data_IF_951083062137
#
_entry.id   IF_951083062137
#
_cell.length_a   1.000
_cell.length_b   1.000
_cell.length_c   1.000
_cell.angle_alpha   90.00
_cell.angle_beta   90.00
_cell.angle_gamma   90.00
#
_symmetry.space_group_name_H-M   'P 1'
#
loop_
_entity.id
_entity.type
_entity.pdbx_description
1 polymer ?
#
# COMPACT_ATOMS: atom_id res chain seq x y z
N UNK A 1 -12.21 2.10 4.44
CA UNK A 1 -10.68 2.54 3.80
C UNK A 1 -10.90 2.02 2.30
N UNK A 2 -9.57 1.99 1.42
CA UNK A 2 -9.41 1.69 0.14
C UNK A 2 -7.94 1.12 -0.13
N UNK A 3 -7.26 0.06 0.15
CA UNK A 3 -6.35 -0.14 -1.05
C UNK A 3 -6.30 -0.58 -2.35
N UNK A 4 -5.73 0.33 -2.85
CA UNK A 4 -5.08 0.42 -4.34
C UNK A 4 -3.68 0.33 -4.52
N UNK A 5 -3.45 -0.34 -6.07
CA UNK A 5 -2.50 0.03 -6.47
C UNK A 5 -1.95 0.61 -7.82
N UNK A 6 -1.04 1.72 -8.06
CA UNK A 6 -1.40 2.52 -8.80
C UNK A 6 -1.13 1.72 -10.63
N UNK A 7 -2.29 2.10 -11.66
CA UNK A 7 -2.31 1.86 -12.71
C UNK A 7 -3.24 0.98 -13.28
N UNK A 8 -3.91 1.04 -14.30
CA UNK A 8 -4.94 -0.11 -14.09
C UNK A 8 -4.42 -1.51 -14.58
N UNK A 9 -3.58 -1.98 -13.77
CA UNK A 9 -2.99 -3.13 -14.03
C UNK A 9 -2.73 -2.94 -12.73
N UNK A 10 -2.51 -4.30 -11.81
CA UNK A 10 -1.66 -4.76 -10.16
C UNK A 10 -0.32 -4.94 -10.87
N UNK A 11 0.94 -4.78 -10.15
CA UNK A 11 2.06 -4.77 -10.31
C UNK A 11 2.30 -6.08 -9.94
N UNK A 12 1.56 -6.42 -8.86
CA UNK A 12 1.89 -7.74 -7.89
C UNK A 12 0.69 -8.41 -7.63
N UNK A 13 0.65 -9.72 -7.19
CA UNK A 13 0.06 -10.46 -6.87
C UNK A 13 -0.48 -10.57 -5.22
N UNK A 14 0.57 -10.54 -4.45
CA UNK A 14 0.50 -10.19 -3.05
C UNK A 14 -0.55 -9.02 -2.41
N UNK A 15 -0.87 -9.24 -1.12
CA UNK A 15 -1.98 -8.30 -0.43
C UNK A 15 -1.25 -7.76 0.82
N UNK A 16 -0.62 -8.91 1.05
CA UNK A 16 -0.27 -9.01 2.87
C UNK A 16 1.44 -8.58 3.39
N UNK A 17 2.40 -9.01 2.22
CA UNK A 17 3.59 -9.47 2.56
C UNK A 17 4.46 -9.10 1.12
N UNK A 18 4.69 -7.60 1.13
CA UNK A 18 5.33 -7.59 0.18
C UNK A 18 6.85 -7.57 0.41
N UNK A 19 7.84 -8.22 -0.65
CA UNK A 19 9.06 -8.27 -0.13
C UNK A 19 9.90 -7.48 -1.58
N UNK A 20 10.98 -7.12 -1.34
CA UNK A 20 12.02 -6.38 -2.61
C UNK A 20 11.79 -5.57 -2.82
N UNK A 21 12.10 -5.68 -4.33
CA UNK A 21 11.64 -3.77 -4.96
C UNK A 21 9.94 -3.81 -5.89
N UNK A 22 9.48 -3.48 -4.83
CA UNK A 22 8.23 -3.01 -5.56
C UNK A 22 8.30 -2.14 -6.90
N UNK A 23 7.30 -2.23 -8.09
CA UNK A 23 7.30 -1.65 -9.53
C UNK A 23 6.26 -1.24 -9.59
N UNK A 24 6.08 -0.44 -8.06
CA UNK A 24 5.02 0.45 -8.25
C UNK A 24 4.05 0.65 -6.69
N UNK A 25 3.62 2.01 -7.06
CA UNK A 25 2.68 2.50 -5.63
C UNK A 25 1.62 1.95 -4.65
N UNK A 26 1.46 1.49 -3.19
CA UNK A 26 0.30 0.81 -2.85
C UNK A 26 -0.29 2.37 -2.87
N UNK A 27 -1.74 2.76 -2.81
CA UNK A 27 -2.54 3.49 -2.67
C UNK A 27 -3.57 3.30 -1.33
N UNK A 28 -3.81 4.49 -0.50
CA UNK A 28 -4.54 4.03 0.65
C UNK A 28 -5.82 4.92 0.51
N UNK A 29 -6.54 5.06 0.13
CA UNK A 29 -7.60 5.88 0.78
C UNK A 29 -8.29 5.49 2.73
N UNK A 30 -7.90 6.79 3.51
CA UNK A 30 -7.84 6.72 4.96
C UNK A 30 -8.84 7.59 5.33
N UNK A 31 -9.88 8.28 4.55
CA UNK A 31 -11.27 9.25 4.65
C UNK A 31 -12.35 9.01 5.71
N UNK A 32 -12.15 8.10 6.13
CA UNK A 32 -13.52 7.50 6.69
C UNK A 32 -13.05 7.97 8.65
N UNK A 33 -12.59 9.07 8.80
CA UNK A 33 -12.10 9.86 10.23
C UNK A 33 -12.73 9.97 11.03
N UNK A 34 -14.68 10.24 10.39
CA UNK A 34 -15.42 11.24 11.36
C UNK A 34 -16.60 11.36 10.86
N UNK A 35 -16.58 12.37 9.66
CA UNK A 35 -17.87 12.91 8.67
C UNK A 35 -18.60 11.43 7.77
N UNK A 36 -19.52 12.11 7.73
CA UNK A 36 -20.84 11.19 6.74
C UNK A 36 -20.00 10.20 6.07
N UNK A 37 -20.31 9.29 5.87
CA UNK A 37 -19.25 7.97 4.88
C UNK A 37 -20.26 7.94 3.78
N UNK A 38 -19.25 7.47 3.13
CA UNK A 38 -19.55 7.65 1.44
C UNK A 38 -19.67 6.51 0.57
N UNK A 39 -20.60 6.26 0.03
CA UNK A 39 -20.87 4.98 -0.31
C UNK A 39 -20.04 4.82 -1.40
N UNK A 40 -19.39 3.15 -1.77
CA UNK A 40 -18.36 2.39 -2.81
C UNK A 40 -19.34 2.49 -3.77
N UNK A 41 -19.26 2.62 -5.07
CA UNK A 41 -19.88 2.28 -6.48
C UNK A 41 -19.60 0.30 -6.11
N UNK A 42 -20.87 -0.03 -7.17
CA UNK A 42 -20.64 -1.51 -6.90
C UNK A 42 -19.80 -1.97 -8.12
N UNK A 43 -18.31 -1.36 -8.71
CA UNK A 43 -17.50 -1.90 -9.28
C UNK A 43 -16.57 -2.41 -8.87
N UNK A 44 -16.58 -3.29 -8.83
CA UNK A 44 -15.06 -4.29 -8.43
C UNK A 44 -13.85 -4.48 -9.12
N UNK A 45 -13.26 -3.45 -9.15
CA UNK A 45 -11.99 -3.32 -10.15
C UNK A 45 -10.89 -4.26 -9.60
N UNK A 46 -10.21 -5.03 -10.49
CA UNK A 46 -8.58 -5.34 -10.69
C UNK A 46 -7.84 -4.76 -9.29
N UNK A 47 -8.04 -3.70 -9.56
CA UNK A 47 -6.55 -3.00 -8.33
C UNK A 47 -7.08 -2.94 -6.80
N UNK A 48 -8.48 -3.23 -6.50
CA UNK A 48 -9.24 -2.55 -4.88
C UNK A 48 -8.82 -4.06 -4.05
N UNK A 49 -7.87 -4.17 -3.39
CA UNK A 49 -7.78 -5.16 -2.49
C UNK A 49 -8.89 -5.32 -1.14
N UNK A 50 -9.17 -4.07 -0.43
CA UNK A 50 -9.75 -3.78 0.90
C UNK A 50 -10.72 -2.67 0.84
N UNK A 51 -12.10 -3.10 0.74
CA UNK A 51 -13.01 -1.59 0.86
C UNK A 51 -13.84 -1.79 2.32
N UNK A 52 -13.73 -0.47 3.44
CA UNK A 52 -14.76 -0.65 4.56
C UNK A 52 -15.18 0.59 4.69
N UNK A 53 -16.67 0.92 4.68
CA UNK A 53 -17.67 1.22 4.74
C UNK A 53 -17.99 1.88 6.07
N UNK A 54 -17.17 2.09 7.15
CA UNK A 54 -16.66 2.25 8.56
C UNK A 54 -16.02 3.25 8.68
N UNK A 55 -16.33 3.61 9.97
CA UNK A 55 -14.89 4.72 10.54
C UNK A 55 -13.50 4.25 10.85
N UNK A 56 -12.56 5.01 10.98
CA UNK A 56 -11.49 4.01 10.79
C UNK A 56 -9.68 5.06 10.51
N UNK A 57 -8.66 4.17 10.96
CA UNK A 57 -7.75 5.00 10.86
C UNK A 57 -6.75 3.98 10.55
N UNK A 58 -5.41 4.84 9.81
CA UNK A 58 -4.43 3.99 9.32
C UNK A 58 -3.10 4.42 10.55
N UNK A 59 -2.24 3.22 10.53
CA UNK A 59 -1.32 3.22 11.98
C UNK A 59 -0.12 2.84 10.59
N UNK A 60 1.19 3.64 10.88
CA UNK A 60 2.55 2.63 9.90
C UNK A 60 3.22 2.70 10.83
N UNK A 61 4.31 1.50 11.34
CA UNK A 61 4.76 0.74 12.37
C UNK A 61 6.25 0.70 11.32
N UNK A 62 7.34 1.55 11.45
CA UNK A 62 8.55 1.06 10.79
C UNK A 62 9.27 0.41 12.02
N UNK A 63 9.67 -1.17 12.09
CA UNK A 63 10.19 -1.27 12.76
C UNK A 63 11.48 -1.48 12.93
N UNK A 64 11.97 -1.37 11.47
CA UNK A 64 13.43 -1.10 11.23
C UNK A 64 13.70 -0.49 9.49
N UNK A 65 15.22 -0.43 9.24
CA UNK A 65 15.51 0.37 7.91
C UNK A 65 14.44 -0.69 6.55
N UNK A 66 14.52 -2.16 6.74
CA UNK A 66 13.76 -3.20 6.01
C UNK A 66 12.36 -3.30 6.25
N UNK A 67 11.70 -3.15 7.42
CA UNK A 67 10.48 -3.60 7.58
C UNK A 67 9.81 -2.26 8.00
N UNK A 68 8.37 -2.05 7.21
CA UNK A 68 7.47 -1.28 7.39
C UNK A 68 6.01 -2.27 7.50
N UNK A 69 4.81 -1.97 8.55
CA UNK A 69 3.75 -2.52 8.88
C UNK A 69 2.67 -1.74 8.62
N UNK A 70 1.91 -1.23 7.62
CA UNK A 70 0.23 -0.46 7.61
C UNK A 70 -0.45 -1.35 8.54
N UNK A 71 -1.28 -0.55 9.40
CA UNK A 71 -2.35 -1.55 9.78
C UNK A 71 -3.74 -0.12 9.72
N UNK A 72 -4.96 -1.13 9.44
CA UNK A 72 -5.85 -0.23 9.61
C UNK A 72 -6.98 -0.74 10.84
N UNK A 73 -7.44 0.35 10.84
CA UNK A 73 -7.75 0.20 12.72
C UNK A 73 -9.55 0.20 12.27
N UNK A 74 -10.62 0.27 12.39
CA UNK A 74 -11.91 0.52 12.76
C UNK A 74 -11.76 1.61 14.49
N UNK A 75 -12.26 2.66 14.22
CA UNK A 75 -12.48 3.41 15.21
C UNK A 75 -13.74 2.84 16.63
N UNK A 76 -14.50 2.01 15.87
CA UNK A 76 -15.39 1.47 17.05
C UNK A 76 -14.73 0.70 18.04
N UNK A 77 -13.97 -0.26 17.84
CA UNK A 77 -13.22 -0.72 18.84
C UNK A 77 -11.61 -0.77 18.67
N UNK A 78 -10.88 -0.35 18.00
CA UNK A 78 -10.03 -0.05 17.90
C UNK A 78 -8.55 -1.39 17.13
N UNK A 79 -9.70 -2.39 16.72
CA UNK A 79 -9.10 -3.60 16.15
C UNK A 79 -8.63 -2.95 14.93
N UNK A 80 -7.73 -4.15 14.60
CA UNK A 80 -7.37 -4.70 13.03
C UNK A 80 -8.12 -5.24 12.27
N UNK A 81 -8.44 -5.00 10.90
CA UNK A 81 -9.08 -5.15 10.37
C UNK A 81 -8.70 -5.39 8.58
N UNK A 82 -7.50 -4.26 8.18
CA UNK A 82 -6.91 -4.60 7.33
C UNK A 82 -5.25 -4.26 7.70
N UNK A 83 -4.09 -5.00 6.24
CA UNK A 83 -2.89 -5.23 7.13
C UNK A 83 -2.08 -5.71 6.11
N UNK A 84 -0.83 -4.98 5.85
CA UNK A 84 -0.09 -4.97 4.94
C UNK A 84 1.81 -4.79 5.52
N UNK A 85 2.70 -5.81 5.35
CA UNK A 85 3.74 -5.21 5.89
C UNK A 85 4.92 -5.76 4.44
N UNK A 86 6.07 -4.33 4.31
CA UNK A 86 6.85 -4.14 3.25
C UNK A 86 7.85 -4.71 3.59
N UNK A 87 8.63 -5.25 3.14
CA UNK A 87 9.52 -6.03 3.89
C UNK A 87 10.97 -6.14 2.99
N UNK A 88 12.00 -5.21 2.63
CA UNK A 88 12.26 -4.86 1.37
C UNK A 88 14.19 -3.71 2.17
N UNK A 89 15.11 -4.48 1.28
CA UNK A 89 16.44 -3.65 1.57
C UNK A 89 16.47 -2.36 0.70
N UNK A 90 17.75 -1.92 1.77
CA UNK A 90 18.39 -0.71 0.40
C UNK A 90 18.77 -0.89 -0.53
N UNK A 91 19.07 -2.02 -0.91
CA UNK A 91 19.67 -2.23 -1.95
C UNK A 91 18.27 -2.46 -3.20
N UNK A 92 17.28 -2.89 -2.90
CA UNK A 92 16.44 -3.33 -3.55
C UNK A 92 15.67 -1.74 -3.68
N UNK A 93 15.61 -1.04 -3.43
CA UNK A 93 15.38 0.59 -3.54
C UNK A 93 16.22 1.35 -4.59
N UNK A 94 17.33 0.36 -5.30
CA UNK A 94 18.32 1.11 -5.92
C UNK A 94 18.16 0.16 -7.01
N UNK A 95 17.51 -0.82 -7.11
CA UNK A 95 17.47 -1.57 -8.65
C UNK A 95 16.24 -0.77 -9.41
N UNK A 96 16.60 -0.71 -10.43
CA UNK A 96 16.08 0.41 -11.73
C UNK A 96 14.75 -0.47 -11.70
N UNK A 97 13.77 0.33 -12.04
CA UNK A 97 12.18 -0.43 -12.04
C UNK A 97 11.24 0.11 -13.54
N UNK A 98 10.46 0.09 -13.68
CA UNK A 98 9.38 0.39 -14.80
C UNK A 98 9.73 1.90 -14.49
N UNK A 99 9.91 2.80 -15.78
CA UNK A 99 10.18 4.04 -15.46
C UNK A 99 10.60 5.08 -14.24
N UNK A 100 11.58 4.45 -13.76
CA UNK A 100 12.51 4.13 -12.51
C UNK A 100 14.06 3.70 -12.25
N UNK A 101 15.04 4.19 -13.56
CA UNK A 101 16.18 3.76 -13.44
C UNK A 101 17.39 5.25 -13.69
N UNK A 102 18.33 5.65 -13.07
CA UNK A 102 18.83 6.45 -13.54
C UNK A 102 19.82 6.64 -14.64
N UNK A 103 20.10 7.47 -15.20
CA UNK A 103 21.26 7.07 -16.27
C UNK A 103 22.48 6.82 -16.24
N UNK A 104 22.61 6.12 -16.71
CA UNK A 104 24.45 5.65 -16.65
C UNK A 104 25.61 6.04 -17.46
N UNK A 105 26.77 6.82 -16.94
CA UNK A 105 27.95 6.89 -18.02
C UNK A 105 28.56 5.68 -18.27
N UNK A 106 29.05 6.02 -19.22
CA UNK A 106 29.70 4.92 -20.60
C UNK A 106 31.40 4.90 -19.72
N UNK A 107 31.87 5.90 -18.66
CA UNK A 107 33.09 5.77 -18.65
C UNK A 107 33.44 4.39 -17.45
N UNK A 108 34.59 4.39 -17.42
CA UNK A 108 35.42 3.33 -16.51
C UNK A 108 36.59 4.39 -15.84
#
# INVERSE_FOLDING_TARGET
MLTTIKGHVPFTRERSYYKGTLNGTIHVVAGGGGASLADFTPINTTWSYFKDHDYGFVKLTAFDRSNLLLEYKRSRDGKVYDSFRISRDYRDTLVCTVDSCPSMALAS
#
